data_IF_144672762169
#
_entry.id   IF_144672762169
#
_cell.length_a   1.000
_cell.length_b   1.000
_cell.length_c   1.000
_cell.angle_alpha   90.00
_cell.angle_beta   90.00
_cell.angle_gamma   90.00
#
_symmetry.space_group_name_H-M   'P 1'
#
loop_
_entity.id
_entity.type
_entity.pdbx_description
1 polymer ?
#
# COMPACT_ATOMS: atom_id res chain seq x y z
N UNK A 1 2.98 -18.01 -7.55
CA UNK A 1 2.62 -17.11 -8.96
C UNK A 1 1.73 -18.06 -9.96
N UNK A 2 2.10 -19.81 -10.25
CA UNK A 2 1.16 -20.72 -10.91
C UNK A 2 -0.16 -20.46 -10.43
N UNK A 3 -0.81 -20.86 -9.12
CA UNK A 3 -1.90 -20.93 -8.51
C UNK A 3 -2.69 -19.81 -8.85
N UNK A 4 -2.04 -18.41 -9.26
CA UNK A 4 -2.39 -17.34 -9.48
C UNK A 4 -2.59 -17.15 -10.83
N UNK A 5 -2.10 -17.34 -11.61
CA UNK A 5 -2.45 -17.12 -13.35
C UNK A 5 -3.30 -18.37 -13.32
N UNK A 6 -3.52 -19.77 -12.86
CA UNK A 6 -4.66 -20.99 -13.31
C UNK A 6 -6.13 -20.20 -12.51
N UNK A 7 -5.71 -19.55 -11.13
CA UNK A 7 -7.49 -18.34 -10.70
C UNK A 7 -7.46 -17.70 -11.99
N UNK A 8 -6.80 -16.79 -12.68
CA UNK A 8 -7.12 -15.95 -13.04
C UNK A 8 -7.70 -16.46 -14.77
N UNK A 9 -7.14 -17.55 -14.93
CA UNK A 9 -7.55 -18.37 -16.24
C UNK A 9 -9.00 -18.68 -15.80
N UNK A 10 -9.39 -19.37 -14.54
CA UNK A 10 -10.48 -19.76 -14.36
C UNK A 10 -12.08 -19.11 -14.57
N UNK A 11 -11.05 -17.68 -13.95
CA UNK A 11 -12.14 -16.14 -13.98
C UNK A 11 -12.63 -15.94 -15.16
N UNK A 12 -11.21 -15.74 -15.94
CA UNK A 12 -11.69 -15.57 -17.80
C UNK A 12 -12.52 -16.47 -18.59
N UNK A 13 -12.38 -17.33 -18.04
CA UNK A 13 -13.21 -19.04 -18.95
C UNK A 13 -15.30 -18.07 -18.41
N UNK A 14 -15.37 -17.63 -17.65
CA UNK A 14 -16.60 -17.46 -16.92
C UNK A 14 -17.21 -16.00 -16.81
N UNK A 15 -16.34 -15.20 -17.05
CA UNK A 15 -16.32 -13.80 -17.11
C UNK A 15 -15.80 -12.84 -17.98
N UNK A 16 -16.52 -11.55 -18.66
CA UNK A 16 -16.13 -11.23 -19.72
C UNK A 16 -14.73 -10.19 -19.57
N UNK A 17 -14.75 -9.87 -17.96
CA UNK A 17 -13.83 -9.07 -17.65
C UNK A 17 -13.03 -8.75 -16.76
N UNK A 18 -11.84 -9.25 -16.12
CA UNK A 18 -11.42 -9.54 -14.88
C UNK A 18 -10.83 -8.31 -14.25
N UNK A 19 -11.09 -8.13 -12.91
CA UNK A 19 -10.05 -6.83 -12.76
C UNK A 19 -9.16 -7.12 -10.93
N UNK A 20 -8.38 -7.03 -11.47
CA UNK A 20 -7.31 -7.45 -9.96
C UNK A 20 -6.81 -6.25 -9.05
N UNK A 21 -7.24 -5.73 -7.97
CA UNK A 21 -6.47 -5.19 -7.25
C UNK A 21 -5.17 -5.42 -6.46
N UNK A 22 -4.41 -4.88 -6.57
CA UNK A 22 -2.81 -5.40 -6.07
C UNK A 22 -2.15 -4.27 -5.38
N UNK A 23 -1.67 -4.70 -4.34
CA UNK A 23 -0.74 -3.63 -3.48
C UNK A 23 1.04 -3.87 -4.18
N UNK A 24 1.59 -2.56 -3.82
CA UNK A 24 2.77 -2.92 -3.78
C UNK A 24 3.29 -3.39 -3.60
N UNK A 25 3.21 -3.73 -2.26
CA UNK A 25 3.96 -4.41 -1.10
C UNK A 25 3.73 -6.41 -0.97
N UNK A 26 3.21 -6.75 -2.38
CA UNK A 26 2.76 -8.06 -2.78
C UNK A 26 4.40 -8.90 -2.68
N UNK A 27 4.28 -9.56 -2.21
CA UNK A 27 5.94 -10.48 -2.07
C UNK A 27 5.15 -11.98 -2.34
N UNK A 28 6.63 -12.64 -2.89
CA UNK A 28 5.96 -14.36 -3.31
C UNK A 28 6.74 -14.85 -1.67
N UNK A 29 7.24 -16.41 -2.28
CA UNK A 29 6.88 -17.00 -0.71
C UNK A 29 8.00 -17.14 -0.36
N UNK A 30 9.11 -16.74 -1.15
CA UNK A 30 10.90 -16.46 -0.55
C UNK A 30 11.10 -15.12 0.08
N UNK A 31 10.11 -14.18 0.27
CA UNK A 31 10.31 -12.94 0.80
C UNK A 31 10.43 -11.68 0.00
N UNK A 32 10.91 -12.57 -1.29
CA UNK A 32 10.96 -10.83 -2.85
C UNK A 32 9.80 -10.30 -3.19
N UNK A 33 9.71 -9.03 -3.34
CA UNK A 33 8.56 -8.67 -4.05
C UNK A 33 8.09 -8.98 -5.75
N UNK A 34 7.12 -8.65 -5.75
CA UNK A 34 6.60 -9.01 -6.99
C UNK A 34 6.90 -8.14 -7.69
N UNK A 35 7.59 -6.95 -8.03
CA UNK A 35 7.77 -5.95 -8.11
C UNK A 35 9.68 -5.90 -9.08
N UNK A 36 10.26 -7.26 -8.03
CA UNK A 36 11.49 -7.49 -8.43
C UNK A 36 11.62 -8.39 -9.28
N UNK A 37 10.68 -9.46 -9.72
CA UNK A 37 10.76 -10.74 -10.72
C UNK A 37 11.16 -9.82 -11.81
N UNK A 38 11.41 -8.90 -12.50
CA UNK A 38 11.14 -8.87 -14.06
C UNK A 38 12.65 -8.12 -14.43
N UNK A 39 13.26 -6.97 -12.89
CA UNK A 39 14.03 -5.93 -13.04
C UNK A 39 14.32 -5.37 -11.61
N UNK A 40 15.64 -4.89 -12.08
CA UNK A 40 16.63 -4.44 -10.97
C UNK A 40 15.65 -3.14 -10.25
N UNK A 41 15.37 -3.17 -8.73
CA UNK A 41 14.64 -1.59 -8.28
C UNK A 41 15.38 -0.92 -7.98
N UNK A 42 15.18 0.38 -7.86
CA UNK A 42 15.95 0.87 -8.00
C UNK A 42 15.98 1.59 -5.97
N UNK A 43 16.97 1.42 -5.59
CA UNK A 43 17.08 2.25 -4.39
C UNK A 43 17.24 3.28 -4.11
N UNK A 44 16.75 4.05 -2.68
CA UNK A 44 16.84 5.54 -2.74
C UNK A 44 18.40 5.99 -1.54
N UNK A 45 18.38 6.97 -1.44
CA UNK A 45 19.84 7.26 -0.65
C UNK A 45 19.83 7.38 0.58
N UNK A 46 18.42 6.50 1.30
CA UNK A 46 18.28 5.82 2.78
C UNK A 46 18.30 3.96 2.70
N UNK A 47 19.03 3.66 1.45
CA UNK A 47 18.54 2.12 1.53
C UNK A 47 17.13 1.24 1.06
N UNK A 48 16.33 2.34 0.93
CA UNK A 48 14.44 1.82 0.57
C UNK A 48 14.45 1.48 -0.94
N UNK A 49 13.89 0.39 -0.89
CA UNK A 49 13.59 -0.41 -2.45
C UNK A 49 12.54 0.86 -3.38
N UNK A 50 12.34 1.35 -3.99
CA UNK A 50 11.42 1.65 -5.34
C UNK A 50 10.74 0.94 -5.30
N UNK A 51 9.34 0.81 -4.58
CA UNK A 51 8.76 -0.31 -5.14
C UNK A 51 7.41 0.13 -6.43
N UNK A 52 7.50 -0.01 -7.23
CA UNK A 52 6.81 0.78 -8.16
C UNK A 52 6.94 -0.68 -9.53
N UNK A 53 5.44 -0.66 -10.26
CA UNK A 53 5.89 -1.46 -11.56
C UNK A 53 5.08 -2.82 -10.90
N UNK A 54 4.54 -3.12 -9.89
CA UNK A 54 4.20 -4.36 -9.64
C UNK A 54 2.72 -5.05 -10.51
N UNK A 55 1.80 -3.70 -11.44
CA UNK A 55 1.06 -4.12 -11.90
C UNK A 55 1.13 -4.08 -13.16
N UNK A 56 2.50 -3.67 -13.51
CA UNK A 56 2.73 -3.60 -14.75
C UNK A 56 3.14 -5.17 -15.22
N UNK A 57 4.25 -5.62 -13.92
CA UNK A 57 4.78 -6.65 -14.22
C UNK A 57 3.79 -8.14 -14.03
N UNK A 58 3.15 -8.37 -13.23
CA UNK A 58 1.91 -8.67 -13.03
C UNK A 58 0.57 -8.92 -14.59
N UNK A 59 1.04 -7.83 -15.51
CA UNK A 59 0.04 -7.72 -16.48
C UNK A 59 0.81 -8.56 -17.50
N UNK A 60 2.01 -8.21 -17.85
CA UNK A 60 3.16 -8.69 -18.65
C UNK A 60 2.85 -10.48 -18.46
N UNK A 61 3.13 -10.40 -16.72
CA UNK A 61 3.07 -12.38 -16.72
C UNK A 61 2.14 -13.09 -17.11
N UNK A 62 1.02 -12.02 -16.77
CA UNK A 62 -0.54 -12.99 -17.16
C UNK A 62 -0.50 -13.09 -18.81
N UNK A 63 -0.39 -12.31 -19.55
CA UNK A 63 -0.03 -11.80 -20.58
C UNK A 63 0.60 -12.63 -21.80
N UNK A 64 1.83 -12.95 -20.93
CA UNK A 64 2.77 -13.98 -21.64
C UNK A 64 2.31 -15.59 -21.43
N UNK A 65 1.87 -15.89 -20.31
CA UNK A 65 1.96 -17.16 -19.87
C UNK A 65 0.13 -17.40 -20.38
N UNK A 66 -0.87 -16.59 -20.41
CA UNK A 66 -2.48 -16.84 -21.35
C UNK A 66 -2.86 -16.22 -22.50
N UNK A 67 -2.30 -15.58 -22.98
CA UNK A 67 -2.34 -14.77 -24.20
C UNK A 67 -3.27 -14.01 -24.23
N UNK A 68 -4.00 -13.72 -22.79
CA UNK A 68 -4.96 -12.75 -22.80
C UNK A 68 -4.68 -11.37 -22.58
N UNK A 69 -5.45 -10.11 -23.27
CA UNK A 69 -5.57 -8.95 -23.48
C UNK A 69 -5.31 -8.55 -22.12
N UNK A 70 -4.03 -7.78 -21.59
CA UNK A 70 -3.85 -7.75 -20.33
C UNK A 70 -3.58 -5.72 -19.92
N UNK A 71 -4.07 -5.12 -18.68
CA UNK A 71 -3.80 -3.56 -18.84
C UNK A 71 -3.30 -3.70 -17.65
N UNK A 72 -1.87 -2.65 -17.03
CA UNK A 72 -1.86 -2.18 -15.93
C UNK A 72 -2.09 -0.68 -15.49
N UNK A 73 -3.17 -0.55 -14.29
CA UNK A 73 -2.67 0.57 -14.24
C UNK A 73 -2.49 0.85 -12.45
N UNK A 74 -1.29 1.81 -12.35
CA UNK A 74 -0.85 2.50 -11.74
C UNK A 74 -1.53 3.87 -11.07
N UNK A 75 -2.30 3.97 -10.28
CA UNK A 75 -2.86 5.02 -9.56
C UNK A 75 -1.50 6.41 -8.70
N UNK A 76 -0.74 5.67 -8.31
CA UNK A 76 0.22 6.76 -8.06
C UNK A 76 0.06 7.84 -7.27
N UNK A 77 0.35 9.20 -7.86
CA UNK A 77 -0.30 10.42 -7.81
C UNK A 77 -1.53 10.65 -7.65
N UNK A 78 -2.73 10.57 -8.61
CA UNK A 78 -3.89 10.00 -8.71
C UNK A 78 -4.45 10.05 -7.65
N UNK A 79 -4.23 8.47 -6.62
CA UNK A 79 -4.54 8.00 -5.51
C UNK A 79 -4.73 9.18 -4.75
N UNK A 80 -3.71 10.13 -4.25
CA UNK A 80 -3.19 10.89 -3.50
C UNK A 80 -3.82 12.12 -3.61
N UNK A 81 -4.17 12.68 -5.14
CA UNK A 81 -5.21 13.83 -5.54
C UNK A 81 -6.60 13.78 -5.29
N UNK A 82 -7.06 12.20 -5.03
CA UNK A 82 -8.47 12.24 -6.08
C UNK A 82 -9.01 12.57 -3.89
N UNK A 83 -9.04 13.95 -3.95
CA UNK A 83 -9.82 14.01 -2.54
C UNK A 83 -11.16 14.03 -2.29
N UNK A 84 -12.10 14.01 -3.70
CA UNK A 84 -13.40 13.85 -3.59
C UNK A 84 -14.03 12.61 -3.35
N UNK A 85 -12.54 11.28 -3.19
CA UNK A 85 -12.80 10.43 -3.18
C UNK A 85 -12.35 9.77 -1.52
N UNK A 86 -12.04 11.01 -0.75
CA UNK A 86 -11.37 10.77 0.48
C UNK A 86 -13.00 10.52 1.11
N UNK A 87 -12.45 9.36 2.81
CA UNK A 87 -13.13 9.26 3.51
C UNK A 87 -13.57 10.47 4.65
N UNK A 88 -14.36 10.81 5.01
CA UNK A 88 -14.77 11.44 6.45
C UNK A 88 -14.21 11.00 7.17
N UNK A 89 -13.81 10.22 7.82
CA UNK A 89 -12.72 9.06 9.04
C UNK A 89 -11.88 9.65 9.00
N UNK A 90 -10.84 9.53 7.44
CA UNK A 90 -9.69 9.54 7.28
C UNK A 90 -9.19 11.34 6.95
N UNK A 91 -10.07 12.17 6.75
CA UNK A 91 -10.04 13.72 6.86
C UNK A 91 -9.87 13.89 8.19
N UNK A 92 -11.21 13.42 9.46
CA UNK A 92 -10.96 13.66 10.78
C UNK A 92 -9.98 13.03 11.40
N UNK A 93 -9.02 12.30 10.89
CA UNK A 93 -8.13 11.18 11.40
C UNK A 93 -6.85 12.02 11.32
N UNK A 94 -6.85 12.53 9.84
CA UNK A 94 -5.56 13.49 9.33
C UNK A 94 -5.17 14.39 10.41
N UNK A 95 -6.49 15.27 10.36
CA UNK A 95 -6.77 16.41 11.37
C UNK A 95 -6.49 16.12 12.57
N UNK A 96 -6.62 14.93 13.49
CA UNK A 96 -6.29 14.70 14.43
C UNK A 96 -5.05 14.56 15.18
N UNK A 97 -4.20 14.15 13.69
CA UNK A 97 -2.81 13.74 13.89
C UNK A 97 -2.32 15.01 14.07
N UNK A 98 -2.42 15.71 13.03
CA UNK A 98 -1.57 17.21 12.99
C UNK A 98 -1.74 18.03 14.17
N UNK A 99 -3.13 17.57 14.55
CA UNK A 99 -3.46 18.59 15.88
C UNK A 99 -2.51 18.21 17.05
N UNK A 100 -2.86 16.81 17.30
CA UNK A 100 -2.10 15.95 18.53
C UNK A 100 -0.34 16.13 17.93
N UNK A 101 -0.03 16.06 17.47
CA UNK A 101 1.51 16.72 16.81
C UNK A 101 1.81 18.07 17.33
N UNK A 102 0.90 19.26 17.37
CA UNK A 102 1.36 20.18 17.29
C UNK A 102 1.19 20.41 19.41
N UNK A 103 0.19 19.73 19.63
CA UNK A 103 0.49 19.42 21.27
C UNK A 103 1.14 19.42 21.72
N UNK A 104 2.09 17.77 21.11
CA UNK A 104 2.96 17.33 21.75
C UNK A 104 4.47 18.33 21.51
N UNK A 105 4.57 18.73 20.84
CA UNK A 105 5.79 20.11 20.54
C UNK A 105 5.47 20.95 21.38
N UNK A 106 4.57 21.47 21.30
CA UNK A 106 4.28 22.60 22.35
C UNK A 106 4.56 22.02 23.67
N UNK A 107 4.35 20.84 24.36
CA UNK A 107 4.51 20.62 25.76
C UNK A 107 5.95 19.63 25.82
N UNK A 108 6.94 19.73 24.88
CA UNK A 108 8.31 19.92 24.45
C UNK A 108 8.79 19.13 24.26
N UNK A 109 7.77 17.89 23.51
CA UNK A 109 8.23 15.94 23.18
C UNK A 109 8.78 16.91 21.84
N UNK A 110 10.03 15.98 21.51
CA UNK A 110 10.95 15.87 20.47
C UNK A 110 10.88 14.26 20.40
N UNK A 111 11.52 13.45 19.17
CA UNK A 111 11.52 12.74 18.41
C UNK A 111 10.15 11.64 18.50
N UNK A 112 9.31 11.71 18.81
CA UNK A 112 7.63 11.45 18.65
C UNK A 112 6.95 11.25 17.46
N UNK A 113 6.66 10.51 17.15
CA UNK A 113 5.60 10.18 15.91
C UNK A 113 4.15 9.85 16.81
N UNK A 114 2.64 10.72 16.23
CA UNK A 114 1.70 10.40 16.05
C UNK A 114 0.89 9.93 15.68
N UNK A 115 0.59 8.29 16.02
CA UNK A 115 0.27 7.83 15.64
C UNK A 115 -1.44 6.94 15.68
N UNK A 116 -1.80 6.72 14.81
CA UNK A 116 -3.33 6.22 15.02
C UNK A 116 -3.58 4.88 15.55
N UNK A 117 -4.72 4.58 16.93
CA UNK A 117 -4.57 3.53 17.68
C UNK A 117 -6.01 3.26 17.37
N UNK A 118 -6.41 2.23 16.51
CA UNK A 118 -7.61 1.83 16.95
C UNK A 118 -8.14 0.82 17.75
N UNK A 119 -9.07 1.07 18.31
CA UNK A 119 -9.70 1.02 19.85
C UNK A 119 -11.04 -0.16 19.47
N UNK A 120 -11.69 -0.17 18.15
CA UNK A 120 -12.90 -1.01 18.03
C UNK A 120 -13.26 -0.85 16.57
N UNK A 121 -13.69 -1.97 16.70
CA UNK A 121 -13.96 -2.30 15.03
C UNK A 121 -15.94 -1.99 14.55
N UNK A 122 -16.44 -1.98 15.36
CA UNK A 122 -17.92 -2.30 15.57
C UNK A 122 -18.32 -1.77 16.40
N UNK A 123 -18.85 -0.35 16.74
CA UNK A 123 -18.56 0.69 15.70
C UNK A 123 -17.06 1.08 15.37
N UNK A 124 -16.78 1.57 14.70
CA UNK A 124 -15.20 1.99 14.59
C UNK A 124 -14.78 3.11 14.88
N UNK A 125 -13.84 3.05 16.04
CA UNK A 125 -13.45 4.04 16.92
C UNK A 125 -11.77 3.78 16.83
N UNK A 126 -10.82 5.09 16.54
CA UNK A 126 -9.48 5.19 16.37
C UNK A 126 -9.03 6.46 17.99
N UNK A 127 -8.20 6.29 17.92
CA UNK A 127 -7.74 7.33 18.98
C UNK A 127 -6.42 7.68 18.50
N UNK A 128 -5.68 8.60 19.27
CA UNK A 128 -3.78 8.98 18.62
C UNK A 128 -3.27 8.89 20.01
N UNK A 129 -2.04 8.47 20.11
CA UNK A 129 -0.90 8.44 21.35
C UNK A 129 0.13 8.96 20.10
N UNK A 130 1.19 9.11 21.37
CA UNK A 130 2.85 9.45 20.62
C UNK A 130 4.01 8.08 20.85
N UNK A 131 4.61 8.02 20.02
CA UNK A 131 5.46 7.22 20.27
C UNK A 131 6.87 7.64 19.47
N UNK A 132 7.96 6.99 20.54
CA UNK A 132 9.20 7.23 20.05
C UNK A 132 9.36 6.91 18.65
N UNK A 133 9.90 7.45 18.17
CA UNK A 133 9.65 7.50 16.48
C UNK A 133 11.06 6.14 15.95
N UNK A 134 11.85 6.51 16.81
CA UNK A 134 12.95 5.10 16.56
C UNK A 134 12.34 3.90 17.18
N UNK A 135 11.71 3.49 17.22
CA UNK A 135 10.81 2.21 17.55
C UNK A 135 9.93 2.27 17.11
N UNK A 136 9.84 3.02 15.63
CA UNK A 136 8.69 3.15 14.75
C UNK A 136 9.06 3.05 13.39
N UNK A 137 10.28 3.59 12.70
CA UNK A 137 11.01 4.21 11.53
C UNK A 137 11.88 2.67 10.86
N UNK A 138 11.20 2.52 9.96
CA UNK A 138 11.70 1.17 9.05
C UNK A 138 12.24 -0.01 9.99
N UNK A 139 10.29 0.15 10.55
CA UNK A 139 9.63 -1.26 11.04
C UNK A 139 8.55 -1.55 10.26
N UNK A 140 8.62 -3.39 9.50
CA UNK A 140 7.80 -3.37 8.73
C UNK A 140 6.74 -3.73 9.40
N UNK A 141 5.27 -4.28 9.25
CA UNK A 141 4.04 -4.26 9.97
C UNK A 141 3.24 -4.87 9.17
#
# INVERSE_FOLDING_TARGET
MYRFIEYIMKLADTKSSVVIAVSEGVKIADGRYVCELGREVAVDAFGHKQMSGTAVMLADKIAAETGLKTRAIEFSTLQRAATHLASLTDINEAFQVGFDAVNAAEAGKTGMMITLDRNGDDPYQCGTSAYDIHAIANVER
#
